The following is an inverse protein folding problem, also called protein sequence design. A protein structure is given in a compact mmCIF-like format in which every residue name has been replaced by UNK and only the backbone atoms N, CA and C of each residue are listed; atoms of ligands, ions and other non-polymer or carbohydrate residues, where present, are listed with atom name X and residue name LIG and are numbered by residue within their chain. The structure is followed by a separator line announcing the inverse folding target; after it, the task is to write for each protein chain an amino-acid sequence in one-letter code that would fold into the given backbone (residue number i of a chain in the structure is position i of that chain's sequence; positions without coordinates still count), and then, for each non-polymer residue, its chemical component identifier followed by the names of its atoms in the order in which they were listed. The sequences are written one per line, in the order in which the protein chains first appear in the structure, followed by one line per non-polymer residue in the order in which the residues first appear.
data_IF_073954024969
#
_entry.id   IF_073954024969
#
_cell.length_a   1.000
_cell.length_b   1.000
_cell.length_c   1.000
_cell.angle_alpha   90.00
_cell.angle_beta   90.00
_cell.angle_gamma   90.00
#
_symmetry.space_group_name_H-M   'P 1'
#
loop_
_entity.id
_entity.type
_entity.pdbx_description
1 polymer ?
#
# COMPACT_ATOMS: atom_id res chain seq x y z
N UNK A 1 -0.73 9.88 20.90
CA UNK A 1 -0.03 10.43 20.56
C UNK A 1 0.78 9.59 18.94
N UNK A 2 1.05 10.72 18.07
CA UNK A 2 2.03 10.21 16.89
C UNK A 2 2.71 11.80 16.76
N UNK A 3 4.05 11.16 16.48
CA UNK A 3 4.69 12.36 16.40
C UNK A 3 5.62 12.68 15.36
N UNK A 4 5.79 13.36 15.00
CA UNK A 4 6.83 14.19 14.06
C UNK A 4 7.66 14.72 13.80
N UNK A 5 9.04 14.57 13.04
CA UNK A 5 10.39 14.88 13.71
C UNK A 5 11.10 14.37 14.52
N UNK A 6 10.37 13.03 15.20
CA UNK A 6 11.14 12.42 16.57
C UNK A 6 12.17 11.60 16.04
N UNK A 7 13.31 11.36 16.63
CA UNK A 7 14.17 10.23 16.83
C UNK A 7 13.67 9.22 16.31
N UNK A 8 14.47 8.26 15.64
CA UNK A 8 13.61 6.68 15.76
C UNK A 8 13.34 6.24 16.69
N UNK A 9 12.13 5.41 16.82
CA UNK A 9 11.16 4.88 18.01
C UNK A 9 12.86 3.74 19.11
N UNK A 10 12.66 3.68 20.45
CA UNK A 10 13.41 3.30 21.26
C UNK A 10 12.83 2.31 22.38
N UNK A 11 11.32 1.56 22.02
CA UNK A 11 10.56 1.08 22.72
C UNK A 11 10.05 2.11 23.85
N UNK A 12 9.63 3.09 23.88
CA UNK A 12 8.64 4.16 24.37
C UNK A 12 7.53 3.66 24.60
N UNK A 13 6.69 2.94 23.52
CA UNK A 13 5.75 2.63 23.17
C UNK A 13 5.15 1.32 24.19
N UNK A 14 6.31 0.88 24.70
CA UNK A 14 6.00 -0.09 26.03
C UNK A 14 5.89 0.35 27.29
N UNK A 15 6.31 1.26 27.65
CA UNK A 15 5.93 1.93 28.62
C UNK A 15 4.75 3.31 28.86
N UNK A 16 4.36 4.35 27.21
CA UNK A 16 3.78 4.75 27.33
C UNK A 16 3.08 4.07 26.15
N UNK A 17 2.05 3.33 26.27
CA UNK A 17 1.00 2.32 25.21
C UNK A 17 0.01 3.81 24.23
N UNK A 18 -0.20 5.07 24.82
CA UNK A 18 -0.81 5.90 23.99
C UNK A 18 0.27 6.55 22.71
N UNK A 19 1.43 6.14 23.21
CA UNK A 19 2.57 6.74 21.71
C UNK A 19 2.26 5.40 20.69
N UNK A 20 1.27 5.46 19.71
CA UNK A 20 0.54 4.50 18.86
C UNK A 20 1.72 4.48 17.39
N UNK A 21 2.56 5.56 17.09
CA UNK A 21 3.55 6.01 16.26
C UNK A 21 4.30 7.23 16.39
N UNK A 22 4.67 7.45 15.15
CA UNK A 22 5.99 8.48 14.70
C UNK A 22 6.91 8.68 13.70
N UNK A 23 7.12 9.73 13.06
CA UNK A 23 7.61 9.55 11.47
C UNK A 23 8.71 9.24 11.26
N UNK A 24 10.00 10.14 12.15
CA UNK A 24 11.00 9.63 12.26
C UNK A 24 11.71 8.95 10.97
N UNK A 25 11.18 9.39 9.97
CA UNK A 25 11.96 9.31 8.64
C UNK A 25 11.48 10.25 7.54
N UNK A 26 11.95 10.16 6.27
CA UNK A 26 10.98 11.14 5.52
C UNK A 26 9.67 10.49 4.82
N UNK A 27 8.30 10.87 5.46
CA UNK A 27 7.17 11.03 4.90
C UNK A 27 6.72 11.55 3.98
N UNK A 28 5.65 11.85 3.41
CA UNK A 28 4.87 12.57 2.43
C UNK A 28 4.86 13.67 2.32
N UNK A 29 5.00 14.21 3.50
CA UNK A 29 5.38 15.99 3.52
C UNK A 29 6.60 16.49 3.19
N UNK A 30 7.94 15.84 3.23
CA UNK A 30 9.36 15.93 2.40
C UNK A 30 9.44 16.19 1.44
N UNK A 31 8.45 16.10 0.51
CA UNK A 31 8.05 15.93 -1.30
C UNK A 31 7.54 17.74 -1.09
N UNK A 32 7.56 18.32 -0.15
CA UNK A 32 7.66 19.84 -0.09
C UNK A 32 8.91 20.75 -0.26
N UNK A 33 9.74 19.46 0.60
CA UNK A 33 11.03 20.06 1.22
C UNK A 33 12.13 19.42 -0.32
N UNK A 34 12.16 18.60 -0.49
CA UNK A 34 13.65 17.72 -1.04
C UNK A 34 12.54 16.91 -1.64
N UNK A 35 11.84 16.36 -1.94
CA UNK A 35 11.21 14.90 -2.37
C UNK A 35 12.06 14.07 -2.33
N UNK A 36 11.14 12.53 -2.44
CA UNK A 36 11.56 11.28 -1.90
C UNK A 36 11.76 10.80 -3.62
N UNK A 37 13.06 10.09 -3.71
CA UNK A 37 13.17 8.93 -5.01
C UNK A 37 12.88 7.79 -4.71
N UNK A 38 11.67 7.13 -6.08
CA UNK A 38 10.90 5.99 -5.68
C UNK A 38 11.27 4.62 -4.75
N UNK A 39 12.71 4.59 -5.01
CA UNK A 39 13.35 3.55 -3.82
C UNK A 39 13.10 3.62 -2.23
N UNK A 40 13.07 5.33 -2.04
CA UNK A 40 12.75 5.43 -0.64
C UNK A 40 11.69 4.86 0.24
N UNK A 41 10.76 4.10 -0.26
CA UNK A 41 9.58 3.64 0.01
C UNK A 41 10.00 2.57 0.15
N UNK A 42 10.62 1.61 -0.72
CA UNK A 42 11.15 -0.02 -0.93
C UNK A 42 12.03 -0.32 0.41
N UNK A 43 12.98 0.91 0.66
CA UNK A 43 13.72 0.96 1.74
C UNK A 43 12.92 0.64 3.19
N UNK A 44 12.24 1.49 3.56
CA UNK A 44 11.70 2.07 4.80
C UNK A 44 10.90 0.53 5.89
N UNK A 45 10.36 -0.57 4.81
CA UNK A 45 10.40 -1.53 5.75
C UNK A 45 11.57 -2.20 6.50
N UNK A 46 12.79 -2.31 5.61
CA UNK A 46 13.89 -2.73 6.22
C UNK A 46 14.78 -2.19 7.17
N UNK A 47 14.30 -1.10 7.18
CA UNK A 47 15.55 -0.12 8.47
C UNK A 47 14.21 0.71 8.90
N UNK A 48 13.66 1.42 8.91
CA UNK A 48 12.68 2.48 9.41
C UNK A 48 11.73 1.64 10.50
N UNK A 49 11.34 0.82 10.05
CA UNK A 49 10.05 0.26 10.43
C UNK A 49 10.50 -1.35 11.23
N UNK A 50 11.52 -1.27 11.44
CA UNK A 50 12.42 -2.64 12.20
C UNK A 50 11.92 -1.57 14.02
N UNK A 51 12.10 -0.44 14.18
CA UNK A 51 12.00 0.32 15.07
C UNK A 51 10.68 0.41 16.04
N UNK A 52 9.93 -0.01 14.90
CA UNK A 52 8.26 0.21 15.12
C UNK A 52 7.57 0.94 14.24
N UNK A 53 5.99 1.19 14.33
CA UNK A 53 5.08 1.77 13.34
C UNK A 53 5.57 2.95 12.82
N UNK A 54 5.22 3.43 11.59
CA UNK A 54 5.54 4.50 10.95
C UNK A 54 4.57 5.92 10.66
N UNK A 55 4.11 6.64 10.89
CA UNK A 55 3.36 7.58 10.14
C UNK A 55 3.78 8.20 8.85
N UNK A 56 3.80 7.38 7.53
CA UNK A 56 4.50 7.61 6.75
C UNK A 56 3.48 9.45 5.78
N UNK A 57 2.12 9.16 5.98
CA UNK A 57 1.19 9.90 5.18
C UNK A 57 0.76 9.38 3.54
N UNK A 58 0.37 8.17 3.59
CA UNK A 58 0.52 8.28 2.32
C UNK A 58 -1.18 8.57 1.83
N UNK A 59 -0.96 8.36 0.56
CA UNK A 59 -2.37 8.34 0.08
C UNK A 59 -2.69 9.82 -1.54
N UNK A 60 -1.55 9.94 -1.32
CA UNK A 60 -1.57 11.13 -2.14
C UNK A 60 -1.96 10.48 -4.05
N UNK A 61 -3.11 10.92 -4.40
CA UNK A 61 -3.34 10.35 -5.49
C UNK A 61 -3.24 11.75 -6.81
N UNK A 62 -3.31 12.97 -6.32
CA UNK A 62 -2.55 14.23 -7.12
C UNK A 62 -1.58 14.49 -6.75
N UNK A 63 -0.72 13.70 -7.59
CA UNK A 63 1.03 13.87 -7.89
C UNK A 63 1.80 15.03 -8.20
N UNK A 64 1.17 15.75 -8.67
CA UNK A 64 1.70 17.04 -8.98
C UNK A 64 1.34 18.00 -8.06
N UNK A 65 0.20 18.00 -6.78
CA UNK A 65 0.44 19.29 -5.97
C UNK A 65 -0.28 20.75 -5.92
N UNK A 66 -0.26 20.97 -7.65
CA UNK A 66 -0.28 21.99 -8.07
C UNK A 66 -0.76 23.34 -7.36
N UNK A 67 -1.26 23.21 -6.38
CA UNK A 67 -1.42 24.79 -5.12
C UNK A 67 -0.28 24.57 -4.40
N UNK A 68 0.84 23.89 -4.24
CA UNK A 68 2.10 23.95 -3.59
C UNK A 68 2.93 24.72 -4.84
N UNK A 69 3.08 25.03 -5.83
CA UNK A 69 4.16 25.40 -6.65
C UNK A 69 5.16 24.36 -7.34
N UNK A 70 5.81 24.79 -7.45
CA UNK A 70 7.06 23.92 -8.00
C UNK A 70 7.88 23.05 -7.29
N UNK A 71 7.53 21.95 -7.19
CA UNK A 71 7.92 20.73 -6.26
C UNK A 71 9.05 20.26 -7.23
N UNK A 72 10.09 19.57 -5.94
CA UNK A 72 11.77 19.68 -6.37
C UNK A 72 12.24 18.66 -7.20
N UNK A 73 10.76 17.77 -7.60
CA UNK A 73 11.38 16.99 -8.35
C UNK A 73 9.97 17.11 -9.74
N UNK A 74 9.08 17.73 -9.80
CA UNK A 74 8.24 18.41 -10.31
C UNK A 74 6.85 17.78 -9.96
N UNK A 75 7.16 16.56 -9.39
CA UNK A 75 5.78 15.63 -8.57
C UNK A 75 6.24 15.03 -7.66
N UNK A 76 5.15 14.26 -6.92
CA UNK A 76 5.28 12.93 -6.03
C UNK A 76 5.67 12.01 -6.74
N UNK A 77 7.27 11.48 -7.11
CA UNK A 77 7.39 10.49 -7.57
C UNK A 77 6.70 8.98 -7.66
N UNK A 78 5.43 8.51 -7.55
CA UNK A 78 4.69 7.62 -7.43
C UNK A 78 3.37 7.33 -8.30
N UNK A 79 2.80 5.43 -8.44
CA UNK A 79 1.62 5.93 -9.33
C UNK A 79 0.75 5.77 -8.10
N UNK A 80 -0.48 6.46 -8.54
CA UNK A 80 -1.66 6.29 -7.46
C UNK A 80 -1.55 4.58 -7.02
N UNK A 81 -2.08 3.47 -7.81
CA UNK A 81 -1.50 1.90 -7.16
C UNK A 81 -0.62 1.59 -6.02
N UNK A 82 0.58 2.54 -6.30
CA UNK A 82 1.67 2.50 -5.23
C UNK A 82 1.06 3.33 -3.68
N UNK A 83 0.68 4.53 -3.90
CA UNK A 83 -0.17 5.14 -2.61
C UNK A 83 -0.99 4.22 -1.91
N UNK A 84 -2.15 3.29 -2.57
CA UNK A 84 -2.55 2.05 -2.16
C UNK A 84 -2.18 1.11 -1.29
N UNK A 85 -0.74 0.62 -2.48
CA UNK A 85 0.19 -0.53 -1.55
C UNK A 85 0.68 0.11 -0.17
N UNK A 86 1.04 1.41 -0.22
CA UNK A 86 2.00 1.91 1.00
C UNK A 86 1.03 1.34 2.70
N UNK A 87 -0.30 1.73 2.37
CA UNK A 87 -1.38 1.14 3.45
C UNK A 87 -0.74 -0.25 3.93
N UNK A 88 0.11 -1.21 3.41
CA UNK A 88 -0.33 -2.40 3.84
C UNK A 88 1.31 -2.57 3.87
N UNK A 89 2.20 -1.90 2.87
CA UNK A 89 4.05 -2.40 3.22
C UNK A 89 4.32 -1.31 4.58
N UNK A 90 3.71 0.01 4.45
CA UNK A 90 4.48 0.64 5.75
C UNK A 90 3.48 0.69 6.97
N UNK A 91 3.83 -0.54 8.18
CA UNK A 91 3.00 -0.58 8.83
C UNK A 91 2.32 0.68 9.72
N UNK A 92 1.86 1.14 9.91
CA UNK A 92 1.28 1.96 10.96
C UNK A 92 -0.61 1.40 11.75
N UNK A 93 -0.88 1.75 12.87
CA UNK A 93 -1.75 1.66 13.44
C UNK A 93 -2.96 2.86 13.38
N UNK A 94 -2.30 4.09 12.84
CA UNK A 94 -3.06 5.09 12.72
C UNK A 94 -2.63 5.76 10.97
N UNK A 95 -3.21 5.44 10.30
CA UNK A 95 -2.92 5.77 8.50
C UNK A 95 -3.83 6.79 7.87
N UNK A 96 -3.09 7.96 7.26
CA UNK A 96 -4.02 9.05 6.60
C UNK A 96 -3.77 9.03 5.64
N UNK A 97 -5.12 9.96 4.72
CA UNK A 97 -5.03 10.41 3.71
C UNK A 97 -4.74 11.17 3.36
N UNK A 98 -3.85 11.56 2.44
CA UNK A 98 -2.81 12.64 2.66
C UNK A 98 -3.52 13.77 1.40
N UNK A 99 -4.55 13.84 1.10
CA UNK A 99 -4.71 14.72 -0.31
C UNK A 99 -5.85 15.28 -0.07
N UNK A 100 -6.45 15.85 -1.15
CA UNK A 100 -7.75 16.77 -0.45
C UNK A 100 -8.38 15.91 -1.43
N UNK A 101 -10.12 16.24 -0.65
CA UNK A 101 -11.35 15.49 -0.55
C UNK A 101 -11.51 15.43 -2.27
N UNK A 102 -11.88 16.52 -2.72
CA UNK A 102 -11.82 16.57 -4.34
C UNK A 102 -11.41 15.53 -5.22
N UNK A 103 -9.71 15.38 -4.96
CA UNK A 103 -8.81 14.00 -5.47
C UNK A 103 -9.13 13.11 -5.63
N UNK A 104 -9.40 12.71 -4.24
CA UNK A 104 -10.80 11.24 -4.18
C UNK A 104 -11.72 11.02 -4.61
N UNK A 105 -12.30 12.32 -5.03
CA UNK A 105 -13.51 11.97 -5.95
C UNK A 105 -13.88 11.93 -7.02
N UNK A 106 -12.60 12.12 -7.81
CA UNK A 106 -12.34 11.79 -9.15
C UNK A 106 -11.82 10.18 -9.21
N UNK A 107 -11.53 9.78 -8.01
CA UNK A 107 -11.26 7.95 -7.87
C UNK A 107 -11.47 7.27 -6.97
N UNK A 108 -12.68 7.43 -7.25
CA UNK A 108 -13.93 6.88 -5.49
C UNK A 108 -13.84 5.17 -5.87
N UNK A 109 -13.20 4.99 -7.16
CA UNK A 109 -13.12 3.48 -6.44
C UNK A 109 -12.02 2.73 -6.43
N UNK A 110 -11.11 3.26 -6.79
CA UNK A 110 -9.77 3.55 -6.08
C UNK A 110 -9.53 3.64 -4.18
N UNK A 111 -10.11 4.81 -3.94
CA UNK A 111 -10.28 5.31 -2.65
C UNK A 111 -10.92 4.41 -1.45
N UNK A 112 -12.07 3.46 -2.45
CA UNK A 112 -12.65 2.44 -1.98
C UNK A 112 -11.48 1.44 -1.07
N UNK A 113 -10.13 1.20 -1.66
CA UNK A 113 -9.31 0.31 -0.65
C UNK A 113 -8.77 0.99 0.59
N UNK A 114 -8.64 2.51 0.38
CA UNK A 114 -8.31 3.14 1.67
C UNK A 114 -9.45 3.38 2.68
N UNK A 115 -10.31 3.02 2.83
CA UNK A 115 -11.79 2.54 3.51
C UNK A 115 -12.09 1.25 3.89
N UNK A 116 -11.76 0.24 3.15
CA UNK A 116 -11.43 -0.97 3.08
C UNK A 116 -10.42 -1.88 4.21
N UNK A 117 -9.18 -1.12 3.90
CA UNK A 117 -7.76 -1.60 4.37
C UNK A 117 -7.56 -1.72 5.85
N UNK A 118 -7.65 -2.22 6.84
CA UNK A 118 -7.65 -2.68 7.95
C UNK A 118 -6.19 -1.95 8.86
N UNK A 119 -5.69 -1.81 10.08
CA UNK A 119 -5.01 -0.93 10.61
C UNK A 119 -4.34 -1.92 11.61
N UNK A 120 -4.88 -2.44 11.87
CA UNK A 120 -4.57 -3.39 13.35
C UNK A 120 -4.59 -5.18 12.68
N UNK A 121 -3.35 -6.11 12.83
CA UNK A 121 -2.91 -6.76 12.18
C UNK A 121 -3.10 -7.98 12.79
N UNK A 122 -2.87 -9.45 13.29
CA UNK A 122 -3.14 -10.62 13.57
C UNK A 122 -1.74 -11.33 13.02
N UNK A 123 -1.41 -11.34 11.74
CA UNK A 123 -0.56 -11.78 11.14
C UNK A 123 -0.16 -11.14 9.66
N UNK A 124 1.33 -11.78 9.35
CA UNK A 124 1.94 -10.52 8.68
C UNK A 124 2.91 -11.67 7.86
N UNK A 125 3.33 -11.73 6.64
CA UNK A 125 3.83 -12.49 5.32
C UNK A 125 4.73 -11.50 4.21
N UNK A 126 5.63 -11.81 4.47
CA UNK A 126 6.81 -11.02 3.44
C UNK A 126 6.52 -12.42 2.47
N UNK A 127 6.15 -11.94 1.12
CA UNK A 127 5.98 -13.14 -0.13
C UNK A 127 7.65 -12.71 -1.09
N UNK A 128 7.78 -11.45 -1.27
CA UNK A 128 9.00 -11.50 -1.52
C UNK A 128 9.57 -9.91 -1.39
N UNK A 129 11.13 -9.91 -1.67
CA UNK A 129 11.81 -8.34 -0.79
C UNK A 129 12.75 -8.23 -1.27
N UNK A 130 13.66 -7.60 -2.02
CA UNK A 130 14.98 -6.89 -1.93
C UNK A 130 14.95 -5.31 -1.51
N UNK A 131 15.81 -5.35 -0.12
CA UNK A 131 15.41 -3.56 0.23
C UNK A 131 16.33 -2.93 -0.69
N UNK A 132 15.51 -1.71 -0.89
CA UNK A 132 15.96 -0.58 -2.03
C UNK A 132 15.05 -0.64 -3.43
N UNK A 133 14.71 -2.14 -4.04
CA UNK A 133 14.06 -2.47 -4.53
C UNK A 133 12.74 -2.62 -4.59
N UNK A 134 12.05 -3.59 -4.14
CA UNK A 134 10.79 -3.90 -3.86
C UNK A 134 10.28 -4.71 -2.73
N UNK A 135 9.26 -5.01 -2.64
CA UNK A 135 8.51 -5.54 -1.09
C UNK A 135 6.96 -5.56 -1.59
N UNK A 136 6.77 -7.32 -1.51
CA UNK A 136 5.14 -7.88 -1.36
C UNK A 136 4.60 -7.98 -0.13
N UNK A 137 3.92 -8.16 0.89
CA UNK A 137 3.32 -8.31 2.09
C UNK A 137 2.19 -8.43 1.88
N UNK A 138 1.42 -9.37 2.39
CA UNK A 138 0.71 -9.55 2.79
C UNK A 138 0.42 -9.80 4.58
N UNK A 139 -1.29 -8.97 5.06
CA UNK A 139 -1.52 -8.77 6.47
C UNK A 139 -2.60 -9.37 6.39
N UNK A 140 -2.63 -10.07 7.43
CA UNK A 140 -4.16 -10.60 8.06
C UNK A 140 -4.92 -9.21 9.00
N UNK A 141 -6.27 -8.95 8.62
CA UNK A 141 -7.05 -7.84 9.56
C UNK A 141 -7.19 -8.26 10.40
N UNK A 142 -6.99 -7.86 11.81
CA UNK A 142 -7.34 -8.99 13.42
C UNK A 142 -8.72 -9.07 13.59
N UNK A 143 -9.22 -10.46 14.08
CA UNK A 143 -10.17 -10.83 14.48
C UNK A 143 -11.10 -11.25 13.08
N UNK A 144 -10.78 -11.05 11.95
CA UNK A 144 -10.95 -12.04 10.77
C UNK A 144 -9.97 -12.34 9.92
N UNK A 145 -10.85 -13.39 8.76
CA UNK A 145 -9.83 -14.52 8.36
C UNK A 145 -9.59 -13.38 6.43
N UNK A 146 -10.03 -11.63 6.70
CA UNK A 146 -9.50 -11.04 5.62
C UNK A 146 -8.05 -10.54 5.45
N UNK A 147 -7.79 -10.35 4.54
CA UNK A 147 -6.20 -10.41 4.44
C UNK A 147 -6.16 -9.09 3.64
N UNK A 148 -5.24 -8.38 3.49
CA UNK A 148 -4.56 -6.99 2.40
C UNK A 148 -3.01 -7.50 1.86
N UNK A 149 -2.80 -7.58 0.68
CA UNK A 149 -1.46 -7.18 -0.04
C UNK A 149 -1.22 -6.41 -0.48
N UNK A 150 -0.18 -5.53 -0.11
CA UNK A 150 0.30 -4.34 -0.74
C UNK A 150 1.79 -5.41 -1.77
N UNK A 151 1.89 -4.71 -2.36
CA UNK A 151 3.22 -4.33 -3.55
C UNK A 151 3.85 -3.51 -4.26
N UNK A 152 5.35 -3.33 -3.65
CA UNK A 152 5.76 -2.01 -4.46
C UNK A 152 7.31 -1.95 -4.91
N UNK A 153 7.62 -1.19 -6.11
CA UNK A 153 8.69 -1.23 -6.53
C UNK A 153 9.70 -0.10 -6.72
N UNK A 154 10.53 -0.06 -6.62
CA UNK A 154 11.67 1.65 -6.85
C UNK A 154 11.38 1.85 -8.43
N UNK A 155 12.43 2.28 -9.00
CA UNK A 155 12.71 3.21 -10.54
C UNK A 155 12.34 2.69 -11.79
N UNK A 156 12.52 1.24 -11.39
CA UNK A 156 12.53 0.36 -12.49
C UNK A 156 10.90 -0.59 -12.37
N UNK A 157 10.35 -1.41 -13.33
CA UNK A 157 8.90 -1.94 -13.83
C UNK A 157 9.71 -3.02 -13.30
N UNK A 158 8.64 -4.29 -12.69
CA UNK A 158 8.74 -5.22 -12.41
C UNK A 158 7.43 -6.30 -12.76
N UNK A 159 7.64 -7.36 -12.18
CA UNK A 159 6.32 -8.18 -12.08
C UNK A 159 6.14 -9.15 -11.06
N UNK A 160 5.45 -9.10 -10.01
CA UNK A 160 5.12 -9.62 -8.35
C UNK A 160 4.55 -10.73 -8.89
N UNK A 161 5.26 -11.77 -8.73
CA UNK A 161 4.36 -13.51 -8.77
C UNK A 161 4.70 -14.04 -7.04
N UNK A 162 3.59 -14.52 -6.86
CA UNK A 162 3.40 -15.26 -5.65
C UNK A 162 1.95 -15.74 -5.30
N UNK A 163 2.04 -16.72 -4.33
CA UNK A 163 0.97 -17.87 -4.23
C UNK A 163 0.15 -17.08 -3.12
N UNK A 164 -1.12 -17.16 -3.56
CA UNK A 164 -2.02 -16.71 -2.25
C UNK A 164 -1.83 -17.98 -0.75
N UNK A 165 -0.83 -18.27 -0.59
CA UNK A 165 -0.89 -20.29 0.09
C UNK A 165 -1.39 -19.86 1.67
N UNK A 166 -0.85 -18.60 1.95
CA UNK A 166 -1.71 -17.96 2.84
C UNK A 166 -2.77 -18.05 3.93
N UNK A 167 -3.97 -17.93 2.64
CA UNK A 167 -5.32 -17.97 2.88
C UNK A 167 -5.73 -19.65 3.27
N UNK A 168 -6.48 -19.36 3.98
CA UNK A 168 -6.95 -20.66 4.41
C UNK A 168 -7.66 -21.65 3.84
N UNK A 169 -7.17 -23.40 3.71
CA UNK A 169 -7.45 -23.95 2.68
C UNK A 169 -9.05 -24.46 3.29
N UNK A 170 -9.62 -24.37 1.98
CA UNK A 170 -10.86 -25.09 1.63
C UNK A 170 -12.02 -23.79 1.61
N UNK A 171 -11.55 -22.54 1.84
CA UNK A 171 -11.77 -21.45 2.17
C UNK A 171 -12.11 -20.54 0.25
N UNK A 172 -12.74 -19.42 0.12
CA UNK A 172 -12.85 -18.81 -0.96
C UNK A 172 -12.82 -17.22 -0.53
N UNK A 173 -12.43 -16.80 -1.25
CA UNK A 173 -12.03 -15.27 -0.63
C UNK A 173 -12.80 -14.59 -2.54
N UNK A 174 -13.10 -12.97 -1.87
CA UNK A 174 -13.23 -12.25 -3.05
C UNK A 174 -11.87 -11.03 -3.16
N UNK A 175 -11.10 -11.97 -4.25
CA UNK A 175 -10.13 -10.80 -4.32
C UNK A 175 -10.92 -9.18 -5.20
N UNK A 176 -9.93 -8.18 -4.54
CA UNK A 176 -10.31 -6.84 -5.66
C UNK A 176 -8.88 -6.21 -5.31
N UNK A 177 -8.34 -6.49 -7.00
CA UNK A 177 -6.96 -6.04 -7.24
C UNK A 177 -7.04 -4.55 -7.69
N UNK A 178 -6.11 -3.98 -7.27
CA UNK A 178 -5.83 -2.35 -7.81
C UNK A 178 -4.46 -2.46 -7.67
N UNK A 179 -4.55 -2.50 -9.26
CA UNK A 179 -2.82 -2.60 -10.23
C UNK A 179 -2.97 -1.38 -10.79
N UNK A 180 -1.61 -1.15 -11.32
CA UNK A 180 -1.02 0.00 -12.22
C UNK A 180 -1.33 -0.38 -13.90
N UNK A 181 -2.08 0.78 -14.26
CA UNK A 181 -2.77 0.16 -15.72
C UNK A 181 -1.38 0.17 -16.30
N UNK A 182 -1.91 -0.44 -17.92
CA UNK A 182 -0.74 -1.01 -19.08
C UNK A 182 -0.30 0.18 -18.85
N UNK A 183 -0.31 1.49 -19.29
CA UNK A 183 0.05 2.78 -19.26
C UNK A 183 0.70 3.81 -18.35
N UNK A 184 1.03 2.76 -17.22
CA UNK A 184 0.82 3.53 -15.87
C UNK A 184 2.80 3.93 -15.97
N UNK A 185 3.24 4.95 -15.62
CA UNK A 185 4.22 5.66 -15.26
C UNK A 185 4.17 7.01 -14.51
N UNK A 186 5.25 6.48 -13.55
CA UNK A 186 5.62 7.68 -12.05
C UNK A 186 5.21 9.31 -12.75
N UNK A 187 5.98 9.31 -14.29
CA UNK A 187 6.15 10.15 -14.43
C UNK A 187 4.86 10.70 -15.50
N UNK A 188 4.82 10.26 -16.45
CA UNK A 188 3.99 10.29 -17.65
C UNK A 188 2.50 10.23 -17.18
N UNK A 189 2.18 9.16 -16.74
CA UNK A 189 0.87 8.33 -16.56
C UNK A 189 0.86 8.19 -14.81
N UNK A 190 0.56 8.41 -13.90
CA UNK A 190 0.83 8.44 -12.61
C UNK A 190 -0.98 7.52 -12.15
N UNK A 191 -1.52 8.20 -12.84
CA UNK A 191 -3.03 8.01 -12.03
C UNK A 191 -3.70 6.70 -13.33
N UNK A 192 -2.98 6.02 -13.88
CA UNK A 192 -3.58 5.27 -14.95
C UNK A 192 -3.39 3.78 -13.74
N UNK A 193 -4.65 3.24 -14.05
CA UNK A 193 -4.98 1.75 -13.01
C UNK A 193 -6.24 1.24 -13.25
N UNK A 194 -6.18 0.15 -13.41
CA UNK A 194 -7.03 -0.95 -13.26
C UNK A 194 -7.59 -1.95 -12.09
N UNK A 195 -8.87 -1.94 -11.77
CA UNK A 195 -9.45 -2.80 -10.68
C UNK A 195 -9.95 -3.99 -11.69
N UNK A 196 -9.46 -5.43 -10.53
CA UNK A 196 -10.15 -6.76 -11.00
C UNK A 196 -10.49 -7.24 -9.92
N UNK A 197 -11.74 -7.82 -9.87
CA UNK A 197 -12.56 -9.23 -9.36
C UNK A 197 -12.67 -10.68 -9.34
N UNK A 198 -12.43 -11.08 -8.76
CA UNK A 198 -12.33 -12.18 -8.71
C UNK A 198 -12.27 -13.22 -7.53
N UNK A 199 -13.31 -14.60 -7.49
CA UNK A 199 -13.27 -15.84 -6.75
C UNK A 199 -11.93 -15.93 -6.81
N UNK A 200 -10.69 -16.23 -5.55
CA UNK A 200 -9.53 -17.15 -5.18
C UNK A 200 -9.42 -17.64 -3.78
N UNK A 201 -8.63 -18.94 -3.63
CA UNK A 201 -8.66 -19.68 -3.09
C UNK A 201 -7.01 -19.53 -2.40
N UNK A 202 -6.39 -20.31 -1.44
CA UNK A 202 -4.94 -20.70 -1.49
C UNK A 202 -4.17 -21.11 -2.28
N UNK A 203 -4.73 -21.82 -3.41
CA UNK A 203 -4.09 -22.33 -4.56
C UNK A 203 -3.92 -21.29 -5.46
N UNK A 204 -4.51 -20.19 -5.50
CA UNK A 204 -4.17 -19.16 -6.58
C UNK A 204 -3.01 -18.57 -6.80
N UNK A 205 -2.12 -18.89 -7.72
CA UNK A 205 -1.08 -17.83 -7.96
C UNK A 205 -1.47 -16.34 -8.49
N UNK A 206 -0.66 -15.42 -8.03
CA UNK A 206 -0.96 -14.17 -8.68
C UNK A 206 0.66 -13.54 -9.52
N UNK A 207 -0.11 -12.98 -10.36
CA UNK A 207 1.08 -12.44 -11.42
C UNK A 207 0.75 -10.46 -11.81
N UNK A 208 1.22 -9.76 -11.19
CA UNK A 208 1.01 -8.79 -11.16
C UNK A 208 2.26 -7.53 -11.94
N UNK A 209 1.90 -6.93 -12.84
CA UNK A 209 2.75 -6.19 -13.33
C UNK A 209 2.76 -5.01 -12.42
N UNK A 210 4.19 -4.08 -12.46
CA UNK A 210 4.45 -2.55 -11.94
C UNK A 210 5.00 -1.78 -12.62
N UNK A 211 4.20 -1.09 -13.12
CA UNK A 211 5.04 0.15 -13.18
C UNK A 211 6.40 0.57 -12.95
N UNK A 212 7.26 1.68 -13.03
CA UNK A 212 8.47 2.21 -12.75
C UNK A 212 8.13 3.17 -11.50
N UNK A 213 8.14 2.93 -10.32
CA UNK A 213 7.75 3.45 -8.96
C UNK A 213 6.13 3.18 -8.69
N UNK A 214 5.57 2.10 -9.28
CA UNK A 214 4.52 1.47 -9.19
C UNK A 214 3.97 0.70 -8.00
N UNK A 215 2.70 0.20 -8.11
CA UNK A 215 2.27 -0.88 -7.13
C UNK A 215 1.16 -1.87 -7.78
N UNK A 216 0.94 -2.14 -6.38
CA UNK A 216 -0.92 -2.78 -6.32
C UNK A 216 -1.16 -2.99 -5.11
N UNK A 217 -2.39 -3.15 -4.95
CA UNK A 217 -3.26 -3.34 -3.30
C UNK A 217 -4.09 -3.98 -3.77
N UNK A 218 -4.75 -5.39 -3.34
CA UNK A 218 -4.98 -6.23 -2.96
C UNK A 218 -6.12 -6.31 -1.57
N UNK A 219 -7.25 -6.19 -1.91
CA UNK A 219 -7.82 -6.81 -0.62
C UNK A 219 -8.45 -8.32 -0.95
N UNK A 220 -8.43 -9.30 0.05
CA UNK A 220 -8.84 -10.62 -0.05
C UNK A 220 -10.19 -10.89 1.34
N UNK A 221 -11.21 -10.59 0.46
CA UNK A 221 -12.33 -10.73 1.74
C UNK A 221 -13.04 -11.81 1.84
N UNK A 222 -13.40 -12.84 2.64
CA UNK A 222 -13.94 -14.08 2.97
C UNK A 222 -15.23 -14.23 2.20
N UNK A 223 -15.21 -15.04 1.06
CA UNK A 223 -16.48 -14.87 0.18
C UNK A 223 -17.65 -15.57 0.78
N UNK A 224 -18.67 -14.68 0.91
CA UNK A 224 -19.96 -14.88 1.14
C UNK A 224 -20.90 -15.94 -0.04
N UNK A 225 -21.70 -16.51 0.29
CA UNK A 225 -22.55 -17.66 -0.49
C UNK A 225 -23.72 -16.67 -1.33
N UNK A 226 -23.58 -15.54 -1.21
CA UNK A 226 -24.55 -14.54 -2.16
C UNK A 226 -22.46 -14.21 -3.37
N UNK A 227 -21.77 -13.40 -2.94
CA UNK A 227 -20.31 -13.37 -3.83
C UNK A 227 -20.43 -14.43 -4.40
N UNK A 228 -19.94 -15.91 -4.42
CA UNK A 228 -19.83 -16.85 -4.67
C UNK A 228 -21.14 -17.04 -6.32
N UNK A 229 -22.08 -16.40 -6.08
CA UNK A 229 -23.40 -16.60 -7.19
C UNK A 229 -22.88 -15.25 -8.20
N UNK A 230 -22.30 -14.58 -7.92
CA UNK A 230 -22.34 -13.06 -8.65
C UNK A 230 -20.80 -13.11 -9.23
N UNK A 231 -19.75 -13.17 -8.37
CA UNK A 231 -18.33 -13.04 -8.53
C UNK A 231 -17.78 -14.30 -9.73
N UNK A 232 -17.04 -13.81 -10.49
CA UNK A 232 -16.39 -14.66 -11.45
C UNK A 232 -15.08 -15.45 -10.76
N UNK A 233 -14.67 -16.51 -11.13
CA UNK A 233 -13.47 -17.22 -10.52
C UNK A 233 -12.55 -16.15 -11.45
N UNK A 234 -11.67 -15.96 -10.39
CA UNK A 234 -9.68 -15.30 -11.16
C UNK A 234 -9.86 -15.85 -12.41
N UNK A 235 -9.69 -15.62 -13.43
CA UNK A 235 -8.28 -15.70 -14.70
C UNK A 235 -7.23 -15.05 -14.97
#
# INVERSE_FOLDING_TARGET
VNAHEAVRPTGLCRTYPNLIGNESARGTEYEAFGGSKPFHTTLLPFNRLIGGPMDYTPGIFDTKLDFMGDLPHGQVQTTLCKQLALYVTLYSPLQMAADFVENYEKHMDAFQFIKDVAVDWDDSKYLEAEPGDYITAARKAKGTNNWFVGGITDENARTANFTLDFLEPGKQYVATLYADGKDADYKENPTSYQIKKGIVTSKTKMSVKLARSGGFALSLIEATPSDKKVVKKWR
#
